data_IF_335464492546
#
_entry.id   IF_335464492546
#
_cell.length_a   1.000
_cell.length_b   1.000
_cell.length_c   1.000
_cell.angle_alpha   90.00
_cell.angle_beta   90.00
_cell.angle_gamma   90.00
#
_symmetry.space_group_name_H-M   'P 1'
#
loop_
_entity.id
_entity.type
_entity.pdbx_description
1 polymer ?
#
# COMPACT_ATOMS: atom_id res chain seq x y z
N UNK A 1 4.43 -8.54 18.37
CA UNK A 1 4.53 -7.26 17.69
C UNK A 1 5.60 -6.68 16.98
N UNK A 2 6.80 -7.35 16.74
CA UNK A 2 8.11 -7.10 15.83
C UNK A 2 7.38 -7.50 14.72
N UNK A 3 6.90 -8.26 14.04
CA UNK A 3 6.43 -9.08 12.84
C UNK A 3 5.94 -8.35 12.01
N UNK A 4 4.61 -7.98 12.54
CA UNK A 4 3.64 -6.67 12.15
C UNK A 4 4.49 -5.51 11.39
N UNK A 5 5.44 -4.76 12.06
CA UNK A 5 6.12 -3.89 12.14
C UNK A 5 6.77 -4.23 10.85
N UNK A 6 7.81 -5.45 10.40
CA UNK A 6 8.46 -5.69 10.00
C UNK A 6 8.07 -5.93 8.27
N UNK A 7 6.80 -6.62 8.47
CA UNK A 7 5.77 -6.87 7.43
C UNK A 7 5.51 -5.39 6.70
N UNK A 8 5.53 -4.26 7.29
CA UNK A 8 4.77 -3.46 6.99
C UNK A 8 6.05 -2.52 6.49
N UNK A 9 7.03 -2.25 6.82
CA UNK A 9 8.08 -1.77 6.62
C UNK A 9 8.65 -2.43 5.30
N UNK A 10 9.01 -3.76 5.42
CA UNK A 10 9.69 -4.64 4.41
C UNK A 10 8.65 -3.95 3.17
N UNK A 11 7.26 -3.97 3.06
CA UNK A 11 6.10 -4.19 1.90
C UNK A 11 5.93 -2.41 1.36
N UNK A 12 6.14 -1.38 2.80
CA UNK A 12 6.21 0.02 1.89
C UNK A 12 7.47 -0.05 1.62
N UNK A 13 8.84 -0.71 1.54
CA UNK A 13 10.17 -0.61 0.68
C UNK A 13 10.13 -1.07 -0.43
N UNK A 14 9.49 -2.08 -0.37
CA UNK A 14 9.33 -2.50 -1.87
C UNK A 14 8.37 -2.06 -2.73
N UNK A 15 7.37 -1.43 -2.32
CA UNK A 15 6.65 -0.40 -2.59
C UNK A 15 7.25 0.53 -3.25
N UNK A 16 7.81 1.68 -2.85
CA UNK A 16 8.42 2.31 -3.03
C UNK A 16 9.58 2.33 -3.74
N UNK A 17 10.57 1.02 -3.83
CA UNK A 17 11.17 1.16 -4.63
C UNK A 17 10.92 0.90 -6.13
N UNK A 18 9.82 0.02 -6.05
CA UNK A 18 9.31 -0.16 -8.03
C UNK A 18 8.29 1.14 -8.00
N UNK A 19 7.59 2.06 -7.21
CA UNK A 19 6.16 2.70 -8.27
C UNK A 19 7.41 4.19 -7.52
N UNK A 20 8.43 4.47 -7.23
CA UNK A 20 9.47 5.73 -6.98
C UNK A 20 11.21 5.47 -7.52
N UNK A 21 11.32 4.56 -6.71
CA UNK A 21 12.73 5.08 -6.96
C UNK A 21 13.58 3.92 -8.18
N UNK A 22 13.19 2.87 -8.83
CA UNK A 22 13.45 2.34 -9.99
C UNK A 22 13.09 3.02 -11.25
N UNK A 23 14.29 3.66 -11.58
CA UNK A 23 14.32 4.25 -12.50
C UNK A 23 14.25 3.79 -14.18
N UNK A 24 13.58 2.35 -14.61
CA UNK A 24 13.19 1.80 -15.41
C UNK A 24 11.68 1.42 -15.25
N UNK A 25 10.74 1.50 -14.01
CA UNK A 25 9.38 1.20 -14.19
C UNK A 25 8.88 2.60 -13.62
N UNK A 26 9.38 3.12 -12.48
CA UNK A 26 8.62 4.83 -12.09
C UNK A 26 8.71 5.78 -12.80
N UNK A 27 7.30 6.17 -12.70
CA UNK A 27 6.81 7.08 -13.70
C UNK A 27 6.81 8.58 -12.81
N UNK A 28 6.28 9.14 -13.14
CA UNK A 28 6.28 10.75 -12.07
C UNK A 28 5.24 10.72 -11.80
N UNK A 29 4.00 9.93 -12.45
CA UNK A 29 2.62 9.72 -11.86
C UNK A 29 2.68 8.45 -10.74
N UNK A 30 3.16 7.69 -10.71
CA UNK A 30 3.53 6.50 -10.00
C UNK A 30 4.57 7.32 -8.22
N UNK A 31 5.36 7.90 -9.05
CA UNK A 31 6.31 8.82 -7.80
C UNK A 31 4.92 9.82 -7.05
N UNK A 32 4.79 10.65 -7.85
CA UNK A 32 3.32 11.31 -7.48
C UNK A 32 2.66 10.57 -6.59
N UNK A 33 1.62 9.59 -7.04
CA UNK A 33 0.68 9.01 -6.03
C UNK A 33 1.45 7.98 -5.06
N UNK A 34 2.72 7.75 -4.71
CA UNK A 34 2.98 6.28 -2.99
C UNK A 34 4.25 7.77 -2.64
N UNK A 35 4.61 9.41 -3.12
CA UNK A 35 5.16 9.88 -2.09
C UNK A 35 5.27 9.74 -0.97
N UNK A 36 3.58 10.16 -0.30
CA UNK A 36 2.96 10.19 0.81
C UNK A 36 4.13 8.92 1.54
N UNK A 37 3.63 7.72 1.05
CA UNK A 37 4.10 6.38 1.48
C UNK A 37 5.76 6.25 1.34
N UNK A 38 6.63 6.52 0.66
CA UNK A 38 7.38 7.30 0.80
C UNK A 38 8.22 7.86 2.16
N UNK A 39 7.77 9.07 2.29
CA UNK A 39 8.31 10.39 2.97
C UNK A 39 7.53 9.24 4.66
N UNK A 40 6.49 8.87 4.54
CA UNK A 40 5.58 7.93 5.50
C UNK A 40 7.25 7.00 5.93
N UNK A 41 7.49 6.16 5.20
CA UNK A 41 8.77 4.93 5.36
C UNK A 41 10.03 5.52 5.66
N UNK A 42 10.50 6.73 5.62
CA UNK A 42 11.47 7.78 6.04
C UNK A 42 11.55 7.93 7.50
N UNK A 43 10.12 8.34 7.83
CA UNK A 43 9.50 8.47 9.36
C UNK A 43 9.51 7.00 10.26
N UNK A 44 9.11 6.37 9.48
CA UNK A 44 9.07 4.86 10.81
C UNK A 44 10.52 4.55 11.33
N UNK A 45 9.98 4.86 12.47
CA UNK A 45 10.66 4.02 13.70
C UNK A 45 10.39 2.81 14.54
N UNK A 46 10.72 1.91 14.99
CA UNK A 46 9.98 0.97 15.70
C UNK A 46 9.64 1.37 17.12
N UNK A 47 10.64 2.21 17.88
CA UNK A 47 10.58 2.66 18.90
C UNK A 47 9.36 3.97 18.90
N UNK A 48 9.77 5.05 18.04
CA UNK A 48 8.85 6.14 18.59
C UNK A 48 7.56 6.34 17.97
N UNK A 49 6.91 5.60 17.34
CA UNK A 49 5.64 5.84 16.95
C UNK A 49 4.30 5.60 18.21
N UNK A 50 3.55 6.89 18.22
CA UNK A 50 2.62 7.28 19.05
C UNK A 50 1.46 6.48 18.98
N UNK A 51 1.21 5.23 18.12
CA UNK A 51 0.33 4.79 17.50
C UNK A 51 0.33 3.33 17.90
N UNK A 52 -1.04 2.52 18.45
CA UNK A 52 -1.04 1.13 18.30
C UNK A 52 -0.60 0.53 16.74
N UNK A 53 -0.12 -0.41 16.54
CA UNK A 53 0.31 -1.01 15.46
C UNK A 53 -0.69 -1.57 14.96
N UNK A 54 -1.24 -2.22 15.48
CA UNK A 54 -3.04 -2.27 14.20
C UNK A 54 -3.29 -1.13 13.57
N UNK A 55 -4.11 0.07 13.92
CA UNK A 55 -3.98 1.29 13.86
C UNK A 55 -2.92 1.74 12.70
N UNK A 56 -1.38 1.81 12.73
CA UNK A 56 -0.68 2.24 11.89
C UNK A 56 -0.67 1.17 10.20
N UNK A 57 -0.79 -0.21 11.01
CA UNK A 57 -0.91 -1.22 9.41
C UNK A 57 -2.58 -0.65 8.74
N UNK A 58 -3.08 -0.29 9.57
CA UNK A 58 -4.50 -0.06 8.81
C UNK A 58 -3.90 1.55 7.92
N UNK A 59 -3.44 2.34 8.37
CA UNK A 59 -3.13 3.76 8.04
C UNK A 59 -2.04 3.21 6.41
N UNK A 60 -1.37 2.54 6.73
CA UNK A 60 -0.65 2.43 5.76
C UNK A 60 -1.38 1.41 4.55
N UNK A 61 -2.07 0.99 4.63
CA UNK A 61 -2.89 -0.12 3.74
C UNK A 61 -3.89 1.13 2.71
N UNK A 62 -4.12 1.75 3.95
CA UNK A 62 -5.11 3.57 3.17
C UNK A 62 -4.44 3.78 2.42
N UNK A 63 -2.94 4.73 3.01
CA UNK A 63 -2.01 4.81 1.62
C UNK A 63 -1.93 4.34 0.59
N UNK A 64 -1.34 3.08 0.66
CA UNK A 64 -1.35 2.41 -0.72
C UNK A 64 -2.37 2.19 -1.37
N UNK A 65 -3.67 2.15 -0.89
CA UNK A 65 -5.18 1.97 -1.63
C UNK A 65 -5.32 3.42 -2.27
N UNK A 66 -4.90 4.43 -1.97
CA UNK A 66 -4.99 5.65 -2.59
C UNK A 66 -3.95 5.94 -3.55
N UNK A 67 -2.97 5.20 -3.26
CA UNK A 67 -1.46 5.22 -4.36
C UNK A 67 -1.90 4.88 -5.41
N UNK A 68 -2.54 3.22 -5.66
CA UNK A 68 -3.25 2.52 -6.58
C UNK A 68 -4.61 3.03 -7.01
N UNK A 69 -5.51 3.52 -6.21
CA UNK A 69 -6.74 4.38 -7.35
C UNK A 69 -6.40 5.57 -7.96
N UNK A 70 -5.24 6.33 -7.63
CA UNK A 70 -4.40 7.33 -8.48
C UNK A 70 -3.90 6.82 -9.76
N UNK A 71 -2.99 5.79 -9.63
CA UNK A 71 -2.73 4.82 -10.57
C UNK A 71 -3.73 4.53 -11.52
N UNK A 72 -4.91 3.43 -11.13
CA UNK A 72 -6.11 3.30 -11.80
C UNK A 72 -6.43 4.28 -12.51
N UNK A 73 -6.92 4.97 -12.08
CA UNK A 73 -7.92 6.46 -12.75
C UNK A 73 -6.81 6.66 -13.92
N UNK A 74 -4.91 7.17 -14.14
CA UNK A 74 -4.98 7.61 -14.95
C UNK A 74 -3.90 7.08 -15.64
N UNK A 75 -3.27 5.64 -15.60
CA UNK A 75 -2.84 4.99 -16.00
C UNK A 75 -4.07 3.37 -16.10
N UNK A 76 -4.50 3.16 -17.33
CA UNK A 76 -5.43 1.88 -17.68
C UNK A 76 -4.64 0.48 -17.49
N UNK A 77 -3.67 0.51 -17.87
CA UNK A 77 -2.82 -1.12 -17.42
C UNK A 77 -2.11 -1.04 -16.36
N UNK A 78 -2.30 -0.25 -15.43
CA UNK A 78 -1.77 -0.41 -13.58
C UNK A 78 -1.90 -2.01 -13.34
N UNK A 79 -3.08 -2.33 -13.44
CA UNK A 79 -3.34 -3.86 -12.93
C UNK A 79 -2.96 -4.75 -13.28
N UNK A 80 -2.05 -4.64 -14.43
CA UNK A 80 -0.74 -5.44 -14.80
C UNK A 80 0.42 -5.37 -14.62
N UNK A 81 0.85 -3.93 -13.89
CA UNK A 81 2.11 -3.65 -13.04
C UNK A 81 2.40 -4.30 -12.02
N UNK A 82 4.06 -4.56 -11.76
CA UNK A 82 4.36 -5.21 -10.29
C UNK A 82 3.92 -4.36 -9.08
N UNK A 83 4.11 -3.12 -9.63
CA UNK A 83 4.01 -2.18 -8.51
C UNK A 83 2.22 -3.05 -7.92
N UNK A 84 1.18 -2.49 -8.74
CA UNK A 84 -0.16 -3.06 -8.19
C UNK A 84 0.01 -4.63 -7.88
N UNK A 85 0.64 -5.68 -8.21
CA UNK A 85 0.75 -6.83 -7.56
C UNK A 85 1.83 -6.70 -5.85
N UNK A 86 2.49 -5.86 -6.14
CA UNK A 86 3.37 -5.39 -4.66
C UNK A 86 2.15 -4.92 -3.75
N UNK A 87 0.99 -4.40 -4.61
CA UNK A 87 0.34 -3.38 -3.28
C UNK A 87 -0.89 -4.50 -2.85
N UNK A 88 -1.19 -5.17 -3.93
CA UNK A 88 -2.01 -6.69 -3.57
C UNK A 88 -1.22 -7.45 -2.16
N UNK A 89 0.09 -7.70 -2.33
CA UNK A 89 0.80 -8.83 -1.39
C UNK A 89 0.95 -8.11 -0.15
N UNK A 90 1.03 -6.93 -0.25
CA UNK A 90 1.70 -5.92 1.05
C UNK A 90 -0.13 -5.95 1.67
N UNK A 91 -1.16 -5.91 0.99
CA UNK A 91 -2.64 -6.00 1.81
C UNK A 91 -2.69 -7.01 2.79
N UNK A 92 -2.28 -8.09 1.56
CA UNK A 92 -2.80 -9.53 2.31
C UNK A 92 -1.46 -9.92 3.01
N UNK A 93 -0.04 -9.81 3.21
CA UNK A 93 0.72 -10.40 4.19
C UNK A 93 -0.03 -9.51 5.66
N UNK A 94 -0.45 -8.21 5.76
CA UNK A 94 -0.10 -7.22 6.18
C UNK A 94 -1.73 -8.14 7.53
N UNK A 95 -2.82 -8.41 6.52
CA UNK A 95 -4.05 -8.84 6.75
C UNK A 95 -3.50 -10.48 7.88
N UNK A 96 -2.76 -10.98 6.78
CA UNK A 96 -2.28 -12.64 7.48
C UNK A 96 -1.93 -12.39 8.59
N UNK A 97 -0.75 -11.78 8.69
CA UNK A 97 0.05 -11.04 10.32
C UNK A 97 -1.04 -10.67 11.52
N UNK A 98 -2.10 -9.58 11.06
CA UNK A 98 -3.21 -9.38 11.59
C UNK A 98 -4.11 -11.05 12.04
N UNK A 99 -3.90 -12.18 11.51
CA UNK A 99 -4.64 -13.25 11.24
C UNK A 99 -6.30 -13.29 10.78
N UNK A 100 -6.51 -12.36 10.09
CA UNK A 100 -7.50 -11.71 9.97
C UNK A 100 -8.33 -12.66 8.44
N UNK A 101 -9.53 -13.75 8.57
CA UNK A 101 -10.07 -14.60 7.50
C UNK A 101 -9.95 -14.34 6.18
N UNK A 102 -9.65 -15.20 5.25
CA UNK A 102 -9.96 -14.40 3.59
C UNK A 102 -11.69 -14.15 3.48
N UNK A 103 -12.45 -14.65 4.70
CA UNK A 103 -14.22 -13.71 4.17
C UNK A 103 -14.10 -12.60 5.10
N UNK A 104 -12.91 -12.25 5.61
CA UNK A 104 -13.52 -10.82 6.11
C UNK A 104 -13.72 -9.67 5.62
N UNK A 105 -14.63 -9.12 6.27
CA UNK A 105 -15.19 -7.92 5.51
C UNK A 105 -13.85 -6.85 5.22
N UNK A 106 -13.29 -6.36 6.40
CA UNK A 106 -12.02 -5.48 6.27
C UNK A 106 -11.07 -5.68 5.27
N UNK A 107 -10.50 -7.04 5.09
CA UNK A 107 -9.76 -7.71 4.08
C UNK A 107 -10.38 -7.46 2.99
N UNK A 108 -11.79 -7.71 2.88
CA UNK A 108 -11.92 -7.64 1.27
C UNK A 108 -12.33 -6.25 0.69
N UNK A 109 -12.72 -5.65 1.75
CA UNK A 109 -12.82 -4.10 1.61
C UNK A 109 -11.35 -3.05 0.64
N UNK A 110 -9.92 -3.62 2.17
CA UNK A 110 -9.31 -2.94 1.54
C UNK A 110 -8.55 -3.98 0.20
N UNK A 111 -8.66 -4.70 -0.05
CA UNK A 111 -8.36 -5.41 -1.48
C UNK A 111 -9.35 -5.03 -2.22
N UNK A 112 -10.45 -4.82 -2.71
CA UNK A 112 -10.93 -3.79 -3.31
C UNK A 112 -10.89 -2.45 -3.95
N UNK A 113 -10.23 -1.95 -2.57
CA UNK A 113 -9.87 -0.24 -2.62
C UNK A 113 -8.91 -0.09 -4.00
N UNK A 114 -7.75 -0.90 -3.79
CA UNK A 114 -6.81 -0.98 -4.87
C UNK A 114 -7.40 -1.19 -6.16
N UNK A 115 -8.61 -1.74 -6.79
CA UNK A 115 -9.15 -1.43 -8.32
C UNK A 115 -9.98 -1.00 -7.92
N UNK A 116 -10.06 0.41 -7.40
CA UNK A 116 -11.26 1.47 -8.01
C UNK A 116 -10.14 1.95 -8.64
N UNK A 117 -11.33 3.05 -9.20
CA UNK A 117 -10.76 4.58 -9.46
C UNK A 117 -10.80 5.57 -8.33
N UNK A 118 -10.47 6.59 -8.40
CA UNK A 118 -10.68 8.33 -7.74
C UNK A 118 -12.28 8.61 -8.12
N UNK A 119 -12.62 8.04 -9.50
CA UNK A 119 -13.23 8.95 -9.88
C UNK A 119 -14.69 7.59 -9.87
N UNK A 120 -15.30 7.95 -9.07
CA UNK A 120 -16.68 6.62 -9.19
C UNK A 120 -17.72 7.39 -10.00
N UNK A 121 -18.62 6.93 -11.13
CA UNK A 121 -19.57 7.12 -11.69
C UNK A 121 -20.52 8.19 -11.32
N UNK A 122 -20.27 9.20 -12.09
CA UNK A 122 -21.16 10.25 -11.75
C UNK A 122 -22.63 10.02 -12.46
#
# INVERSE_FOLDING_TARGET
MDKLFDVVNNGITGIVNNACNNQAIATPLSQNAFFPMAYMGEMMSRNDMPMKMHDFAARCINLVGLGCKIMNTHQSDFTNTDTYFLCKTFISNVCDELEMPNNDYQRKYWLEQINNNLLSDS
#
